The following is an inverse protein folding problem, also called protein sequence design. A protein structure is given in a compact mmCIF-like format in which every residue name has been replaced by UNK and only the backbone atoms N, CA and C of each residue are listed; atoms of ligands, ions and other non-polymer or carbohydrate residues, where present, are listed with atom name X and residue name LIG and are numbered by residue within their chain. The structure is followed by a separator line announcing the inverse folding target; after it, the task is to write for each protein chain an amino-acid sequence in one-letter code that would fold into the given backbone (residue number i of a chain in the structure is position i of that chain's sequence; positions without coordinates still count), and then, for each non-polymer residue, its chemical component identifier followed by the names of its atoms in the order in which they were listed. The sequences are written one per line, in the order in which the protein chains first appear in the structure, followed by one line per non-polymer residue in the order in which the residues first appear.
data_IF_498816226315
#
_entry.id   IF_498816226315
#
_cell.length_a   1.000
_cell.length_b   1.000
_cell.length_c   1.000
_cell.angle_alpha   90.00
_cell.angle_beta   90.00
_cell.angle_gamma   90.00
#
_symmetry.space_group_name_H-M   'P 1'
#
loop_
_entity.id
_entity.type
_entity.pdbx_description
1 polymer ?
#
# COMPACT_ATOMS: atom_id res chain seq x y z
N UNK A 1 -3.77 -36.77 4.69
CA UNK A 1 -4.63 -37.04 3.27
C UNK A 1 -5.87 -37.06 4.16
N UNK A 2 -7.20 -36.19 3.84
CA UNK A 2 -8.22 -35.87 4.02
C UNK A 2 -8.71 -36.75 3.72
N UNK A 3 -9.52 -37.56 4.70
CA UNK A 3 -10.72 -38.77 4.74
C UNK A 3 -11.99 -38.77 3.62
N UNK A 4 -12.24 -39.85 2.82
CA UNK A 4 -13.28 -39.54 1.80
C UNK A 4 -14.26 -38.98 2.28
N UNK A 5 -14.48 -37.89 2.90
CA UNK A 5 -15.67 -36.77 2.81
C UNK A 5 -15.99 -36.02 2.19
N UNK A 6 -17.20 -36.81 1.90
CA UNK A 6 -18.17 -36.16 0.64
C UNK A 6 -18.19 -34.37 0.23
N UNK A 7 -17.45 -35.09 -1.27
CA UNK A 7 -16.85 -33.81 -1.80
C UNK A 7 -18.22 -32.89 -2.40
N UNK A 8 -18.40 -31.58 -2.13
CA UNK A 8 -19.38 -30.64 -2.81
C UNK A 8 -18.76 -29.67 -3.96
N UNK A 9 -19.40 -29.56 -4.93
CA UNK A 9 -18.86 -29.09 -6.28
C UNK A 9 -19.01 -27.19 -6.17
N UNK A 10 -18.49 -26.43 -6.30
CA UNK A 10 -18.28 -25.29 -5.99
C UNK A 10 -17.79 -24.54 -7.21
N UNK A 11 -18.91 -23.81 -7.62
CA UNK A 11 -18.53 -22.72 -8.83
C UNK A 11 -17.81 -21.42 -8.14
N UNK A 12 -16.34 -21.46 -8.67
CA UNK A 12 -15.72 -19.96 -8.55
C UNK A 12 -15.63 -19.23 -9.39
N UNK A 13 -16.10 -18.06 -8.84
CA UNK A 13 -16.18 -16.59 -9.81
C UNK A 13 -15.14 -15.68 -9.79
N UNK A 14 -14.43 -15.00 -10.53
CA UNK A 14 -13.49 -13.97 -10.37
C UNK A 14 -14.04 -13.29 -11.67
N UNK A 15 -13.66 -12.08 -11.56
CA UNK A 15 -13.43 -10.66 -12.74
C UNK A 15 -11.87 -10.42 -12.57
N UNK A 16 -11.64 -10.60 -13.92
CA UNK A 16 -10.05 -10.20 -13.57
C UNK A 16 -9.80 -9.23 -14.43
N UNK A 17 -9.40 -8.33 -14.45
CA UNK A 17 -8.48 -7.04 -15.19
C UNK A 17 -7.19 -7.43 -15.67
N UNK A 18 -6.28 -7.33 -16.69
CA UNK A 18 -5.15 -7.40 -17.19
C UNK A 18 -4.79 -5.60 -16.63
N UNK A 19 -3.43 -5.78 -15.74
CA UNK A 19 -3.09 -4.36 -15.40
C UNK A 19 -2.42 -3.71 -16.41
N UNK A 20 -1.67 -4.65 -17.43
CA UNK A 20 -1.82 -3.99 -19.20
C UNK A 20 -2.70 -4.36 -20.31
N UNK A 21 -3.94 -4.08 -20.59
CA UNK A 21 -4.96 -3.92 -21.68
C UNK A 21 -4.44 -4.81 -22.78
N UNK A 22 -3.66 -4.29 -23.07
CA UNK A 22 -2.53 -4.84 -24.38
C UNK A 22 -2.07 -6.29 -24.39
N UNK A 23 -1.97 -6.81 -23.04
CA UNK A 23 -1.20 -8.31 -22.30
C UNK A 23 -2.68 -9.20 -23.18
N UNK A 24 -1.87 -10.13 -24.37
CA UNK A 24 -2.19 -11.53 -24.39
C UNK A 24 -3.11 -12.19 -23.34
N UNK A 25 -3.88 -12.99 -23.39
CA UNK A 25 -5.31 -13.36 -22.55
C UNK A 25 -3.86 -14.80 -22.04
N UNK A 26 -4.05 -14.90 -20.70
CA UNK A 26 -3.45 -16.03 -20.41
C UNK A 26 -4.14 -17.09 -19.45
N UNK A 27 -4.12 -18.27 -19.31
CA UNK A 27 -4.57 -19.22 -19.03
C UNK A 27 -4.24 -19.37 -17.41
N UNK A 28 -6.06 -18.80 -16.61
CA UNK A 28 -5.59 -18.97 -15.05
C UNK A 28 -5.64 -20.66 -14.81
N UNK A 29 -5.01 -20.19 -13.58
CA UNK A 29 -5.26 -21.87 -12.81
C UNK A 29 -6.03 -21.22 -11.27
N UNK A 30 -7.11 -21.61 -10.85
CA UNK A 30 -7.46 -21.57 -9.25
C UNK A 30 -6.96 -22.51 -8.51
N UNK A 31 -6.15 -21.87 -7.19
CA UNK A 31 -5.61 -22.97 -6.28
C UNK A 31 -6.93 -22.63 -4.97
N UNK A 32 -7.11 -23.37 -4.40
CA UNK A 32 -7.26 -23.50 -2.78
C UNK A 32 -6.71 -24.35 -2.10
N UNK A 33 -5.97 -23.01 -0.68
CA UNK A 33 -5.30 -23.65 -0.13
C UNK A 33 -5.53 -24.36 1.78
N UNK A 34 -5.04 -25.17 2.31
CA UNK A 34 -4.83 -25.36 3.65
C UNK A 34 -4.24 -24.12 4.25
N UNK A 35 -4.93 -24.36 5.88
CA UNK A 35 -4.21 -23.77 6.82
C UNK A 35 -2.56 -23.73 6.82
N UNK A 36 -2.04 -25.17 6.42
CA UNK A 36 -1.00 -24.81 6.23
C UNK A 36 0.01 -24.58 5.11
N UNK A 37 -1.10 -23.64 4.07
CA UNK A 37 -0.73 -23.13 2.55
C UNK A 37 -0.61 -24.08 1.75
N UNK A 38 -0.80 -25.37 1.77
CA UNK A 38 -0.73 -26.58 0.66
C UNK A 38 -1.54 -26.27 -0.20
N UNK A 39 -1.81 -26.54 -1.67
CA UNK A 39 -2.86 -26.42 -2.70
C UNK A 39 -3.30 -28.02 -2.16
N UNK A 40 -4.62 -27.27 -1.76
CA UNK A 40 -5.86 -28.84 -1.66
C UNK A 40 -6.25 -29.13 -2.91
N UNK A 41 -6.14 -28.68 -4.04
CA UNK A 41 -7.03 -28.65 -4.92
C UNK A 41 -7.18 -27.57 -5.97
N UNK A 42 -6.91 -27.78 -7.63
CA UNK A 42 -7.04 -26.73 -8.09
C UNK A 42 -8.02 -27.00 -9.81
N UNK A 43 -7.84 -25.77 -10.45
CA UNK A 43 -9.22 -26.00 -11.59
C UNK A 43 -8.33 -24.87 -12.78
N UNK A 44 -8.16 -25.05 -13.80
CA UNK A 44 -8.17 -24.06 -14.98
C UNK A 44 -9.37 -23.36 -14.98
N UNK A 45 -9.49 -22.12 -15.30
CA UNK A 45 -10.29 -20.91 -15.55
C UNK A 45 -10.66 -21.13 -17.02
N UNK A 46 -11.87 -21.00 -17.05
CA UNK A 46 -12.87 -20.60 -18.06
C UNK A 46 -13.06 -18.99 -18.64
N UNK A 47 -12.75 -18.67 -19.21
CA UNK A 47 -12.85 -16.81 -18.67
C UNK A 47 -12.51 -16.28 -17.40
N UNK A 48 -13.76 -16.01 -17.02
CA UNK A 48 -14.12 -15.28 -15.66
C UNK A 48 -14.44 -16.28 -14.22
N UNK A 49 -14.32 -17.85 -14.74
CA UNK A 49 -14.94 -18.73 -14.09
C UNK A 49 -13.95 -20.03 -14.30
N UNK A 50 -13.86 -20.57 -12.91
CA UNK A 50 -13.65 -22.10 -12.50
C UNK A 50 -14.69 -22.83 -11.56
N UNK A 51 -14.33 -24.01 -12.02
CA UNK A 51 -15.01 -24.78 -11.17
C UNK A 51 -14.22 -26.09 -10.09
N UNK A 52 -14.54 -25.98 -8.95
CA UNK A 52 -13.35 -26.28 -7.56
C UNK A 52 -14.47 -27.60 -7.07
N UNK A 53 -13.67 -28.55 -6.73
CA UNK A 53 -14.39 -29.33 -5.88
C UNK A 53 -13.49 -29.19 -4.15
N UNK A 54 -14.55 -28.97 -3.18
CA UNK A 54 -14.57 -29.15 -2.04
C UNK A 54 -14.95 -29.65 -0.72
N UNK A 55 -13.58 -30.79 0.23
CA UNK A 55 -14.62 -31.19 0.61
C UNK A 55 -15.61 -30.68 1.86
N UNK A 56 -16.83 -31.16 1.65
CA UNK A 56 -17.95 -30.64 3.07
C UNK A 56 -17.57 -30.44 4.03
N UNK A 57 -16.05 -30.87 4.46
CA UNK A 57 -16.07 -30.51 6.26
C UNK A 57 -14.77 -28.93 6.35
N UNK A 58 -15.27 -28.10 5.18
CA UNK A 58 -14.97 -26.82 4.92
C UNK A 58 -16.13 -25.39 5.39
N UNK A 59 -17.38 -26.28 4.99
CA UNK A 59 -18.36 -25.76 4.73
C UNK A 59 -18.27 -25.18 6.66
N UNK A 60 -18.87 -23.66 6.24
CA UNK A 60 -18.95 -22.53 6.79
C UNK A 60 -17.69 -22.07 7.54
N UNK A 61 -16.37 -22.57 6.93
CA UNK A 61 -14.82 -22.26 7.21
C UNK A 61 -14.63 -21.54 6.28
N UNK A 62 -13.44 -20.57 6.46
CA UNK A 62 -12.93 -19.52 5.25
C UNK A 62 -11.68 -20.26 4.52
N UNK A 63 -11.94 -20.43 3.46
CA UNK A 63 -11.30 -20.84 2.61
C UNK A 63 -10.12 -19.65 1.49
N UNK A 64 -8.94 -20.10 1.95
CA UNK A 64 -8.33 -19.05 0.93
C UNK A 64 -8.05 -19.76 -0.55
N UNK A 65 -8.24 -18.62 -1.23
CA UNK A 65 -8.31 -19.24 -2.79
C UNK A 65 -7.64 -18.00 -3.47
N UNK A 66 -6.57 -18.68 -4.18
CA UNK A 66 -5.38 -17.95 -5.33
C UNK A 66 -5.33 -18.27 -6.59
N UNK A 67 -5.02 -17.27 -7.45
CA UNK A 67 -4.97 -16.94 -8.99
C UNK A 67 -3.93 -16.80 -9.43
N UNK A 68 -3.38 -17.54 -9.91
CA UNK A 68 -2.21 -17.67 -10.84
C UNK A 68 -2.25 -18.08 -12.32
N UNK A 69 -1.18 -18.06 -13.34
CA UNK A 69 -1.33 -18.45 -14.85
C UNK A 69 -0.72 -20.25 -14.70
N UNK A 70 -1.66 -20.75 -15.71
CA UNK A 70 -1.48 -22.55 -15.69
C UNK A 70 0.04 -22.42 -15.95
N UNK A 71 0.65 -22.79 -14.87
CA UNK A 71 2.41 -23.85 -15.57
C UNK A 71 2.10 -25.22 -15.94
N UNK A 72 2.36 -25.32 -16.99
CA UNK A 72 2.14 -27.03 -17.14
C UNK A 72 3.40 -27.51 -16.80
N UNK A 73 3.48 -28.79 -15.98
CA UNK A 73 4.29 -29.39 -15.60
C UNK A 73 5.16 -29.64 -14.31
N UNK A 74 4.56 -28.70 -13.41
CA UNK A 74 5.32 -28.05 -12.10
C UNK A 74 4.56 -28.34 -11.31
N UNK A 75 4.63 -28.49 -9.72
CA UNK A 75 4.31 -28.97 -8.97
C UNK A 75 3.51 -27.79 -8.40
N UNK A 76 1.63 -27.74 -7.89
CA UNK A 76 1.17 -26.84 -7.59
C UNK A 76 1.60 -25.12 -6.65
N UNK A 77 1.94 -24.33 -6.74
CA UNK A 77 2.46 -23.46 -6.14
C UNK A 77 1.99 -23.26 -4.42
N UNK A 78 2.83 -23.10 -3.38
CA UNK A 78 2.42 -23.34 -1.80
C UNK A 78 2.09 -21.68 -2.09
N UNK A 79 1.03 -21.48 -1.10
CA UNK A 79 0.49 -20.37 -0.86
C UNK A 79 1.83 -19.19 -0.51
N UNK A 80 2.74 -19.45 0.09
CA UNK A 80 3.95 -18.33 0.65
C UNK A 80 4.50 -18.42 -0.47
N UNK A 81 4.64 -19.32 -1.85
CA UNK A 81 5.07 -18.93 -2.97
C UNK A 81 4.53 -17.96 -3.54
N UNK A 82 3.00 -18.16 -3.75
CA UNK A 82 1.70 -17.12 -4.70
C UNK A 82 1.88 -15.64 -3.58
N UNK A 83 2.35 -15.30 -2.83
CA UNK A 83 2.31 -14.56 -1.86
C UNK A 83 3.90 -13.88 -1.83
N UNK A 84 4.86 -14.63 -2.19
CA UNK A 84 6.36 -13.72 -2.32
C UNK A 84 6.32 -13.40 -3.75
N UNK A 85 5.66 -13.94 -4.96
CA UNK A 85 5.79 -13.61 -6.66
C UNK A 85 3.92 -12.72 -6.42
N UNK A 86 3.85 -12.03 -5.36
CA UNK A 86 2.93 -11.06 -5.31
C UNK A 86 1.69 -11.53 -6.12
N UNK A 87 1.15 -12.60 -6.34
CA UNK A 87 -0.12 -13.00 -6.44
C UNK A 87 -1.20 -12.76 -6.28
N UNK A 88 -2.28 -12.85 -6.29
CA UNK A 88 -3.91 -12.46 -5.64
C UNK A 88 -3.64 -13.44 -4.80
N UNK A 89 -4.81 -13.10 -3.73
CA UNK A 89 -4.85 -14.52 -2.87
C UNK A 89 -6.36 -13.65 -1.81
N UNK A 90 -7.06 -14.81 -1.80
CA UNK A 90 -8.40 -13.95 -1.36
C UNK A 90 -8.70 -15.11 -0.23
N UNK A 91 -9.15 -14.33 0.84
CA UNK A 91 -9.70 -15.51 1.67
C UNK A 91 -11.81 -15.06 1.65
N UNK A 92 -12.30 -15.97 1.19
CA UNK A 92 -13.45 -15.82 1.30
C UNK A 92 -14.43 -17.21 2.16
N UNK A 93 -15.68 -16.70 3.31
CA UNK A 93 -16.11 -17.76 3.65
C UNK A 93 -16.94 -18.83 2.94
N UNK A 94 -16.42 -19.77 2.92
CA UNK A 94 -17.24 -20.74 1.84
C UNK A 94 -19.02 -21.03 2.90
N UNK A 95 -19.97 -21.44 2.40
CA UNK A 95 -20.98 -21.34 2.58
C UNK A 95 -21.85 -22.29 1.20
N UNK A 96 -22.33 -23.20 1.75
CA UNK A 96 -23.37 -23.70 0.09
C UNK A 96 -24.62 -23.24 -0.13
N UNK A 97 -24.78 -22.08 0.76
CA UNK A 97 -26.27 -21.25 0.52
C UNK A 97 -25.68 -20.28 -0.64
N UNK A 98 -24.55 -20.33 -1.32
CA UNK A 98 -23.90 -19.28 -2.00
C UNK A 98 -23.73 -19.94 -3.42
N UNK A 99 -24.82 -19.68 -4.20
CA UNK A 99 -24.28 -19.95 -5.55
C UNK A 99 -23.10 -19.98 -6.16
N UNK A 100 -21.78 -20.12 -5.46
CA UNK A 100 -20.52 -19.95 -6.12
C UNK A 100 -19.66 -19.45 -4.86
N UNK A 101 -18.14 -18.58 -5.03
CA UNK A 101 -17.49 -17.67 -4.29
C UNK A 101 -17.21 -16.95 -4.88
N UNK A 102 -17.14 -15.54 -4.78
CA UNK A 102 -16.78 -14.27 -5.33
C UNK A 102 -15.34 -13.91 -5.21
N UNK A 103 -14.49 -13.75 -6.10
CA UNK A 103 -13.36 -13.02 -5.58
C UNK A 103 -12.46 -11.72 -5.65
N UNK A 104 -13.83 -11.10 -6.45
CA UNK A 104 -13.97 -9.54 -6.30
C UNK A 104 -13.01 -9.50 -8.15
N UNK A 105 -12.65 -7.88 -8.15
CA UNK A 105 -11.74 -7.50 -8.93
C UNK A 105 -10.36 -8.20 -8.71
N UNK A 106 -9.64 -8.71 -9.93
CA UNK A 106 -8.27 -9.27 -9.72
C UNK A 106 -7.64 -8.99 -11.02
N UNK A 107 -6.75 -7.56 -10.37
CA UNK A 107 -5.51 -7.35 -11.31
C UNK A 107 -4.79 -8.21 -11.77
N UNK A 108 -4.25 -8.98 -13.17
CA UNK A 108 -2.88 -10.03 -13.29
C UNK A 108 -2.00 -9.22 -14.34
N UNK A 109 -0.66 -9.11 -13.41
CA UNK A 109 0.45 -8.89 -13.82
C UNK A 109 0.54 -9.34 -15.31
N UNK A 110 1.23 -8.18 -16.25
CA UNK A 110 1.84 -8.63 -17.25
C UNK A 110 3.20 -9.62 -17.15
N UNK A 111 3.78 -9.29 -16.51
CA UNK A 111 5.36 -9.99 -16.06
C UNK A 111 5.13 -11.04 -14.53
N UNK A 112 4.62 -11.80 -14.58
CA UNK A 112 4.45 -12.52 -13.57
C UNK A 112 5.74 -12.79 -12.78
N UNK A 113 6.77 -13.45 -13.59
CA UNK A 113 8.24 -14.24 -12.39
C UNK A 113 9.37 -12.92 -12.32
N UNK A 114 9.01 -12.00 -13.45
CA UNK A 114 10.20 -10.86 -12.61
C UNK A 114 9.50 -9.38 -11.93
N UNK A 115 8.78 -9.27 -11.10
CA UNK A 115 7.79 -8.97 -10.02
C UNK A 115 8.65 -9.00 -8.79
N UNK A 116 9.70 -9.67 -8.49
CA UNK A 116 10.62 -10.28 -7.01
C UNK A 116 11.22 -8.89 -6.58
N UNK A 117 11.22 -7.52 -7.44
CA UNK A 117 12.20 -6.33 -6.37
C UNK A 117 11.04 -5.79 -5.40
N UNK A 118 10.06 -5.00 -5.77
CA UNK A 118 9.27 -3.99 -4.69
C UNK A 118 8.11 -4.37 -4.85
N UNK A 119 7.18 -5.16 -3.79
CA UNK A 119 6.03 -4.80 -3.71
C UNK A 119 5.57 -5.20 -1.93
N UNK A 120 5.25 -3.78 -1.85
CA UNK A 120 4.94 -3.42 -0.08
C UNK A 120 3.56 -3.90 -0.01
N UNK A 121 3.59 -5.04 0.69
CA UNK A 121 1.85 -5.02 1.92
C UNK A 121 2.32 -4.93 2.92
N UNK A 122 1.10 -4.19 3.73
CA UNK A 122 0.91 -4.14 4.94
C UNK A 122 -0.43 -3.11 5.66
N UNK A 123 -0.56 -2.58 6.69
CA UNK A 123 -2.19 -1.95 7.53
C UNK A 123 -0.81 -0.75 7.71
N UNK A 124 -1.51 0.33 7.68
CA UNK A 124 -1.27 1.61 8.09
C UNK A 124 -2.12 1.75 9.73
N UNK A 125 -1.25 1.30 11.20
CA UNK A 125 -1.93 1.11 11.73
C UNK A 125 -1.56 2.33 13.48
N UNK A 126 -2.22 2.70 14.24
CA UNK A 126 -1.38 3.42 15.26
C UNK A 126 -2.08 3.36 16.82
N UNK A 127 -0.80 2.83 17.75
CA UNK A 127 -1.17 3.07 18.62
C UNK A 127 -2.30 4.15 19.50
N UNK A 128 -3.38 3.60 20.14
CA UNK A 128 -3.86 4.93 20.78
C UNK A 128 -4.02 4.28 22.43
N UNK A 129 -4.06 5.29 23.40
CA UNK A 129 -4.24 4.92 24.75
C UNK A 129 -5.44 5.14 25.26
N UNK A 130 -6.54 4.15 25.34
CA UNK A 130 -7.25 4.86 26.08
C UNK A 130 -7.68 5.08 27.69
N UNK A 131 -8.81 6.40 28.09
CA UNK A 131 -8.99 6.71 29.24
C UNK A 131 -8.65 5.53 30.14
N UNK A 132 -9.33 4.51 30.24
CA UNK A 132 -8.81 3.28 31.04
C UNK A 132 -7.49 2.59 30.99
N UNK A 133 -6.41 3.36 30.61
CA UNK A 133 -5.10 2.94 31.00
C UNK A 133 -4.82 1.82 29.44
N UNK A 134 -5.38 1.45 28.45
CA UNK A 134 -5.32 0.10 27.88
C UNK A 134 -4.77 1.23 25.95
N UNK A 135 -3.99 0.25 25.84
CA UNK A 135 -2.93 0.71 24.36
C UNK A 135 -3.58 -0.58 23.45
N UNK A 136 -4.37 0.08 22.50
CA UNK A 136 -4.73 -0.73 21.86
C UNK A 136 -4.02 -0.01 19.71
N UNK A 137 -4.56 -0.99 19.42
CA UNK A 137 -4.07 -0.59 17.71
C UNK A 137 -5.04 -0.55 17.01
N UNK A 138 -5.51 0.72 16.50
CA UNK A 138 -6.32 1.22 15.35
C UNK A 138 -6.09 1.60 14.16
N UNK A 139 -6.44 1.55 13.03
CA UNK A 139 -6.01 1.80 11.48
C UNK A 139 -6.31 3.24 11.56
N UNK A 140 -5.44 3.64 11.00
CA UNK A 140 -5.94 5.52 10.54
C UNK A 140 -6.48 5.81 9.35
N UNK A 141 -7.42 6.06 9.54
CA UNK A 141 -8.25 7.41 8.55
C UNK A 141 -7.35 8.27 8.11
N UNK A 142 -8.28 8.90 6.56
CA UNK A 142 -7.25 9.42 6.07
C UNK A 142 -5.38 9.73 6.35
N UNK A 143 -5.16 8.46 6.23
CA UNK A 143 -3.53 8.30 6.11
C UNK A 143 -2.73 9.50 4.37
N UNK A 144 -2.26 10.29 4.03
CA UNK A 144 -1.06 9.90 3.22
C UNK A 144 0.21 9.39 3.27
N UNK A 145 0.31 8.29 2.44
CA UNK A 145 1.43 7.30 2.63
C UNK A 145 2.60 7.77 1.51
N UNK A 146 3.50 7.91 1.88
CA UNK A 146 4.12 8.33 1.01
C UNK A 146 5.54 7.02 1.27
N UNK A 147 5.19 5.51 -0.25
CA UNK A 147 6.11 4.93 -0.13
C UNK A 147 7.40 4.93 -1.12
N UNK A 148 8.33 4.81 -0.54
CA UNK A 148 10.03 5.01 -1.28
C UNK A 148 10.39 4.08 -1.54
N UNK A 149 10.59 3.68 -2.36
CA UNK A 149 11.14 2.55 -2.87
C UNK A 149 12.77 2.71 -2.84
N UNK A 150 13.36 2.06 -1.94
CA UNK A 150 14.80 2.17 -1.41
C UNK A 150 15.43 1.01 -2.79
N UNK A 151 15.59 1.46 -3.66
CA UNK A 151 16.84 1.03 -4.81
C UNK A 151 17.84 0.68 -4.17
N UNK A 152 18.39 -0.87 -3.88
CA UNK A 152 19.76 -1.10 -3.76
C UNK A 152 20.83 -0.25 -5.27
N UNK A 153 20.58 -0.26 -5.88
CA UNK A 153 21.21 0.40 -7.58
C UNK A 153 21.57 1.95 -6.46
N UNK A 154 21.12 2.58 -6.57
CA UNK A 154 22.07 4.16 -6.05
C UNK A 154 22.70 4.27 -4.62
N UNK A 155 22.99 2.84 -3.70
CA UNK A 155 24.12 2.83 -2.71
C UNK A 155 25.14 2.29 -3.11
N UNK A 156 24.83 1.47 -4.12
CA UNK A 156 25.97 0.73 -5.02
C UNK A 156 27.12 1.77 -5.84
N UNK A 157 25.91 2.52 -6.46
CA UNK A 157 26.65 3.46 -7.54
C UNK A 157 27.33 4.94 -6.79
N UNK A 158 26.63 5.17 -5.56
CA UNK A 158 27.02 6.04 -4.92
C UNK A 158 28.74 5.72 -4.28
N UNK A 159 29.11 4.64 -3.77
CA UNK A 159 29.68 3.66 -3.43
C UNK A 159 31.20 3.87 -4.57
N UNK A 160 30.61 3.89 -5.85
CA UNK A 160 31.44 4.24 -7.20
C UNK A 160 32.00 5.70 -7.67
N UNK A 161 31.07 6.50 -7.09
CA UNK A 161 31.53 7.95 -7.10
C UNK A 161 32.99 8.52 -6.51
N UNK A 162 33.45 9.61 -7.02
CA UNK A 162 34.07 9.98 -6.69
C UNK A 162 33.88 10.92 -5.25
N UNK A 163 34.28 10.83 -4.34
CA UNK A 163 34.45 11.64 -2.89
C UNK A 163 34.00 13.25 -3.46
N UNK A 164 34.35 13.65 -4.33
CA UNK A 164 34.19 15.55 -4.86
C UNK A 164 32.60 15.26 -5.87
N UNK A 165 32.21 14.16 -6.07
CA UNK A 165 31.12 14.30 -6.86
C UNK A 165 30.06 14.18 -5.41
N UNK A 166 30.31 12.92 -4.58
CA UNK A 166 29.13 13.18 -3.29
C UNK A 166 29.48 14.37 -2.99
N UNK A 167 30.24 15.11 -2.88
CA UNK A 167 29.77 16.52 -1.98
C UNK A 167 29.31 17.30 -2.80
N UNK A 168 29.87 17.43 -4.35
CA UNK A 168 28.76 18.20 -4.75
C UNK A 168 27.14 17.98 -4.92
N UNK A 169 26.54 16.76 -4.91
CA UNK A 169 25.40 15.63 -5.05
C UNK A 169 25.04 16.55 -3.51
N UNK A 170 25.61 16.66 -2.08
CA UNK A 170 25.02 16.94 -0.46
C UNK A 170 24.55 18.26 -0.87
N UNK A 171 25.36 19.28 -1.64
CA UNK A 171 25.00 20.62 -1.83
C UNK A 171 23.96 21.11 -2.57
N UNK A 172 23.97 20.60 -3.72
CA UNK A 172 22.61 20.39 -4.88
C UNK A 172 21.51 20.26 -4.11
N UNK A 173 21.87 18.76 -3.40
CA UNK A 173 20.46 18.37 -2.63
C UNK A 173 19.50 19.41 -1.79
N UNK A 174 21.32 19.53 -0.87
CA UNK A 174 20.29 20.77 0.17
C UNK A 174 19.65 21.76 -0.09
N UNK A 175 20.08 22.19 -1.68
CA UNK A 175 19.78 23.68 -2.13
C UNK A 175 18.42 23.31 -2.50
N UNK A 176 17.72 21.85 -3.20
CA UNK A 176 16.61 21.28 -3.60
C UNK A 176 15.46 20.92 -2.91
N UNK A 177 16.37 20.17 -1.12
CA UNK A 177 15.27 19.84 -0.19
C UNK A 177 15.30 20.89 0.83
N UNK A 178 15.48 22.23 0.80
CA UNK A 178 15.26 22.91 1.33
C UNK A 178 13.83 23.43 1.85
N UNK A 179 12.88 22.66 2.73
CA UNK A 179 11.65 23.85 1.98
C UNK A 179 11.90 25.60 2.17
N UNK A 180 11.15 25.97 0.99
CA UNK A 180 11.50 27.28 0.89
C UNK A 180 10.11 27.50 2.01
N UNK A 181 10.76 28.28 3.04
CA UNK A 181 9.41 28.71 4.01
C UNK A 181 9.03 30.18 3.19
N UNK A 182 7.51 29.84 3.97
CA UNK A 182 6.98 30.95 3.06
C UNK A 182 7.53 32.27 3.49
N UNK A 183 7.69 33.17 2.62
CA UNK A 183 7.66 34.27 3.33
C UNK A 183 6.55 34.97 3.90
N UNK A 184 7.15 35.97 5.11
CA UNK A 184 6.11 36.08 5.96
C UNK A 184 5.50 37.18 5.34
N UNK A 185 3.79 37.28 5.53
CA UNK A 185 3.34 38.55 4.77
C UNK A 185 3.70 40.07 5.12
N UNK A 186 4.10 40.60 3.98
CA UNK A 186 4.46 42.43 4.00
C UNK A 186 3.74 43.06 5.32
N UNK A 187 4.35 43.59 6.45
CA UNK A 187 3.96 44.30 7.64
C UNK A 187 2.60 45.37 7.44
N UNK A 188 1.50 45.37 8.22
CA UNK A 188 1.12 46.39 8.08
C UNK A 188 1.42 47.45 7.86
N UNK A 189 1.32 48.55 7.17
CA UNK A 189 1.50 50.25 7.29
C UNK A 189 1.61 50.88 8.53
N UNK A 190 2.34 50.59 9.26
CA UNK A 190 2.70 52.02 10.87
C UNK A 190 1.87 52.76 10.37
N UNK A 191 0.72 52.76 11.09
CA UNK A 191 -0.28 54.29 11.42
C UNK A 191 0.64 55.14 12.47
N UNK A 192 1.23 56.00 11.60
CA UNK A 192 1.69 57.08 12.16
C UNK A 192 0.61 57.84 13.12
N UNK A 193 0.68 57.20 14.68
CA UNK A 193 0.30 58.08 15.83
C UNK A 193 0.71 59.90 15.84
N UNK A 194 -0.36 60.62 15.19
CA UNK A 194 -0.36 62.01 15.57
C UNK A 194 -0.01 62.00 16.77
N UNK A 195 0.40 62.22 17.65
CA UNK A 195 0.52 62.76 18.71
C UNK A 195 0.76 64.35 19.06
N UNK A 196 -0.80 65.18 19.25
CA UNK A 196 -0.58 66.66 19.26
C UNK A 196 0.43 66.96 20.10
N UNK A 197 1.59 67.85 19.28
CA UNK A 197 2.66 68.51 20.11
C UNK A 197 1.47 69.36 21.28
N UNK A 198 1.26 69.42 22.22
CA UNK A 198 1.11 70.75 23.68
C UNK A 198 2.22 71.44 23.79
N UNK A 199 2.43 72.39 22.74
CA UNK A 199 3.24 73.57 23.20
C UNK A 199 2.91 74.21 24.48
N UNK A 200 3.88 74.15 25.15
CA UNK A 200 3.84 74.50 27.27
C UNK A 200 4.81 75.68 26.43
N UNK A 201 3.74 76.68 26.76
CA UNK A 201 3.97 78.03 26.87
C UNK A 201 4.89 78.55 28.24
N UNK A 202 6.39 78.84 28.01
CA UNK A 202 7.25 79.22 28.95
C UNK A 202 7.99 80.56 29.06
N UNK A 203 6.53 81.32 29.99
CA UNK A 203 6.86 82.08 29.71
C UNK A 203 8.61 82.52 30.74
N UNK A 204 9.11 83.11 30.10
CA UNK A 204 10.69 84.18 30.37
C UNK A 204 10.69 85.17 30.82
N UNK A 205 10.30 85.88 32.25
CA UNK A 205 10.82 87.04 32.99
C UNK A 205 12.55 87.20 32.65
N UNK A 206 12.82 87.79 32.07
CA UNK A 206 13.79 88.87 32.38
C UNK A 206 14.19 90.26 32.18
N UNK A 207 14.13 90.93 33.00
CA UNK A 207 14.59 92.63 33.20
C UNK A 207 15.83 93.52 33.07
N UNK A 208 16.17 94.06 32.76
CA UNK A 208 17.33 95.31 33.23
C UNK A 208 18.16 95.02 31.91
N UNK A 209 18.36 96.28 31.04
CA UNK A 209 18.71 97.53 32.29
C UNK A 209 18.44 98.73 31.43
#
# INVERSE_FOLDING_TARGET
MPANGDLARVRVRASFQYEDPSSEPQALTLYVFDDEGHAMCHCQTRGHSGQLELPRSLLGQTVTVGIAPAEPGRKPPTLAHMLDRGLTVVRVPWDDSRKGLWLGNIVIPKHWFKRSCCRVRGRVTRQVRLPNGQVVTRPLCNARIVICEVDISPRLIIKQLPNDLIRQLEIDAADLLSPRLPQPPPAPPSAVSHIPVIEHEQHRHTSHM
#
